data_IF_404028630899
#
_entry.id   IF_404028630899
#
_cell.length_a   1.000
_cell.length_b   1.000
_cell.length_c   1.000
_cell.angle_alpha   90.00
_cell.angle_beta   90.00
_cell.angle_gamma   90.00
#
_symmetry.space_group_name_H-M   'P 1'
#
loop_
_entity.id
_entity.type
_entity.pdbx_description
1 polymer ?
#
# COMPACT_ATOMS: atom_id res chain seq x y z
N UNK A 1 -13.12 -18.66 -1.34
CA UNK A 1 -12.48 -17.89 -1.75
C UNK A 1 -11.23 -18.03 -0.78
N UNK A 2 -9.87 -17.60 -1.43
CA UNK A 2 -8.79 -17.70 -0.70
C UNK A 2 -8.78 -17.02 0.68
N UNK A 3 -7.80 -17.35 1.73
CA UNK A 3 -7.83 -16.76 2.98
C UNK A 3 -6.87 -15.51 2.38
N UNK A 4 -7.48 -14.32 3.81
CA UNK A 4 -6.71 -12.97 3.55
C UNK A 4 -4.96 -13.69 3.52
N UNK A 5 -4.51 -14.42 4.07
CA UNK A 5 -3.03 -14.69 3.96
C UNK A 5 -2.51 -15.72 2.67
N UNK A 6 -3.22 -16.33 2.05
CA UNK A 6 -2.99 -16.90 0.92
C UNK A 6 -2.73 -15.68 -0.22
N UNK A 7 -3.76 -15.11 -0.01
CA UNK A 7 -3.81 -13.40 -0.85
C UNK A 7 -2.40 -12.83 -0.61
N UNK A 8 -2.16 -12.57 0.13
CA UNK A 8 -0.91 -11.67 0.78
C UNK A 8 0.45 -12.56 0.42
N UNK A 9 0.61 -13.45 0.87
CA UNK A 9 1.87 -14.79 -0.26
C UNK A 9 1.75 -14.48 -1.67
N UNK A 10 0.32 -14.60 -2.54
CA UNK A 10 0.33 -14.57 -3.82
C UNK A 10 0.97 -13.61 -4.23
N UNK A 11 -0.19 -12.30 -3.86
CA UNK A 11 0.59 -10.97 -4.13
C UNK A 11 1.74 -10.16 -3.69
N UNK A 12 2.81 -11.06 -2.16
CA UNK A 12 4.26 -10.99 -2.48
C UNK A 12 4.97 -11.47 -3.83
N UNK A 13 4.72 -12.31 -3.85
CA UNK A 13 5.35 -13.30 -5.02
C UNK A 13 5.06 -13.05 -5.95
N UNK A 14 4.36 -12.20 -6.66
CA UNK A 14 3.90 -11.40 -7.93
C UNK A 14 4.12 -9.69 -7.62
N UNK A 15 4.88 -9.50 -6.50
CA UNK A 15 5.44 -7.96 -6.48
C UNK A 15 6.96 -8.09 -6.90
N UNK A 16 7.80 -9.81 -6.34
CA UNK A 16 8.95 -9.52 -6.28
C UNK A 16 9.54 -9.97 -8.02
N UNK A 17 8.11 -10.71 -8.43
CA UNK A 17 8.56 -10.78 -9.93
C UNK A 17 8.64 -9.98 -10.88
N UNK A 18 7.49 -8.42 -10.10
CA UNK A 18 7.25 -7.42 -11.29
C UNK A 18 8.83 -6.06 -10.27
N UNK A 19 9.06 -6.80 -9.47
CA UNK A 19 10.75 -6.10 -9.31
C UNK A 19 11.78 -6.51 -10.16
N UNK A 20 11.83 -8.06 -10.41
CA UNK A 20 12.85 -8.70 -10.62
C UNK A 20 12.62 -8.09 -12.60
N UNK A 21 11.68 -7.84 -12.82
CA UNK A 21 10.99 -7.07 -14.46
C UNK A 21 11.73 -5.61 -14.60
N UNK A 22 11.56 -5.03 -13.14
CA UNK A 22 11.42 -3.72 -13.18
C UNK A 22 13.35 -3.06 -13.23
N UNK A 23 13.98 -4.38 -12.93
CA UNK A 23 15.56 -4.53 -12.63
C UNK A 23 16.34 -4.75 -13.47
N UNK A 24 15.33 -5.08 -15.42
CA UNK A 24 16.42 -5.29 -16.40
C UNK A 24 15.68 -4.38 -17.31
N UNK A 25 17.13 -3.95 -17.89
CA UNK A 25 17.22 -2.52 -19.00
C UNK A 25 16.20 -2.39 -19.67
N UNK A 26 15.62 -3.92 -20.49
CA UNK A 26 14.81 -4.05 -21.21
C UNK A 26 13.40 -4.51 -20.94
N UNK A 27 12.48 -3.79 -21.74
CA UNK A 27 10.82 -4.43 -21.23
C UNK A 27 10.50 -6.27 -21.81
N UNK A 28 10.42 -6.78 -21.56
CA UNK A 28 9.65 -8.13 -21.55
C UNK A 28 8.33 -7.87 -21.28
N UNK A 29 7.43 -7.31 -22.83
CA UNK A 29 6.11 -6.43 -22.99
C UNK A 29 5.08 -8.13 -22.30
N UNK A 30 5.34 -9.17 -22.79
CA UNK A 30 4.65 -10.66 -21.86
C UNK A 30 4.63 -10.53 -21.20
N UNK A 31 5.85 -10.97 -19.78
CA UNK A 31 6.00 -10.95 -18.80
C UNK A 31 5.59 -9.94 -17.79
N UNK A 32 5.77 -8.99 -18.53
CA UNK A 32 5.16 -7.73 -17.44
C UNK A 32 3.51 -7.88 -17.63
N UNK A 33 2.71 -8.11 -18.83
CA UNK A 33 1.53 -7.97 -19.07
C UNK A 33 1.21 -9.01 -18.02
N UNK A 34 1.21 -10.45 -18.37
CA UNK A 34 0.84 -11.36 -17.09
C UNK A 34 0.97 -11.06 -15.85
N UNK A 35 2.15 -10.58 -15.55
CA UNK A 35 2.49 -9.96 -13.33
C UNK A 35 1.54 -9.20 -13.35
N UNK A 36 1.19 -8.05 -14.47
CA UNK A 36 0.56 -6.96 -13.94
C UNK A 36 -0.92 -7.06 -14.12
N UNK A 37 -1.84 -8.36 -14.74
CA UNK A 37 -3.10 -8.32 -15.22
C UNK A 37 -2.91 -9.56 -13.62
N UNK A 38 -2.36 -10.66 -13.43
CA UNK A 38 -2.27 -11.38 -12.20
C UNK A 38 -1.94 -10.42 -10.66
N UNK A 39 -1.34 -9.38 -10.58
CA UNK A 39 -1.17 -8.30 -9.55
C UNK A 39 -3.05 -7.56 -9.36
N UNK A 40 -3.50 -7.28 -10.42
CA UNK A 40 -4.54 -7.10 -10.71
C UNK A 40 -5.96 -8.08 -9.85
N UNK A 41 -5.55 -9.40 -10.20
CA UNK A 41 -6.80 -9.78 -10.12
C UNK A 41 -6.17 -10.25 -8.54
N UNK A 42 -5.22 -10.45 -8.18
CA UNK A 42 -4.82 -11.10 -6.75
C UNK A 42 -5.45 -9.72 -5.48
N UNK A 43 -4.59 -8.78 -6.08
CA UNK A 43 -5.11 -6.93 -4.98
C UNK A 43 -6.31 -6.89 -5.02
N UNK A 44 -7.40 -7.00 -6.38
CA UNK A 44 -8.88 -7.18 -6.41
C UNK A 44 -9.63 -7.69 -5.07
N UNK A 45 -8.82 -9.20 -5.22
CA UNK A 45 -9.40 -10.46 -4.04
C UNK A 45 -9.20 -9.60 -3.03
N UNK A 46 -7.49 -9.36 -2.68
CA UNK A 46 -7.48 -8.77 -1.58
C UNK A 46 -7.83 -7.82 -0.78
N UNK A 47 -8.69 -6.31 -1.43
CA UNK A 47 -9.20 -5.68 -0.97
C UNK A 47 -10.18 -6.05 -0.83
N UNK A 48 -11.21 -7.14 -1.19
CA UNK A 48 -12.39 -7.26 -1.10
C UNK A 48 -12.53 -7.69 0.43
N UNK A 49 -11.44 -8.85 0.08
CA UNK A 49 -11.46 -9.77 1.84
C UNK A 49 -11.32 -8.61 2.91
N UNK A 50 -10.28 -7.44 2.47
CA UNK A 50 -9.74 -6.68 3.79
C UNK A 50 -10.45 -5.83 4.37
N UNK A 51 -11.74 -5.06 3.33
CA UNK A 51 -13.00 -4.53 3.60
C UNK A 51 -14.08 -5.16 4.48
N UNK A 52 -14.24 -6.70 4.21
CA UNK A 52 -15.32 -7.50 4.87
C UNK A 52 -14.77 -7.99 6.06
N UNK A 53 -13.21 -7.73 6.48
CA UNK A 53 -13.19 -8.60 7.41
C UNK A 53 -12.70 -7.25 8.66
N UNK A 54 -12.36 -5.60 8.06
CA UNK A 54 -12.87 -4.19 8.55
C UNK A 54 -13.65 -4.49 9.19
N UNK A 55 -14.97 -4.53 8.15
CA UNK A 55 -16.10 -4.07 8.64
C UNK A 55 -16.99 -5.28 9.61
N UNK A 56 -16.24 -6.25 9.53
CA UNK A 56 -17.31 -7.71 10.55
C UNK A 56 -16.10 -7.10 11.97
N UNK A 57 -14.49 -6.35 12.17
CA UNK A 57 -14.16 -6.29 13.30
C UNK A 57 -14.44 -5.41 14.12
N UNK A 58 -14.89 -3.95 12.97
CA UNK A 58 -15.66 -2.83 13.41
C UNK A 58 -16.44 -3.07 14.14
N UNK A 59 -17.82 -4.10 13.83
CA UNK A 59 -18.75 -4.01 14.71
C UNK A 59 -18.54 -5.27 15.91
N UNK A 60 -17.58 -5.66 15.94
CA UNK A 60 -17.51 -6.33 17.15
C UNK A 60 -16.70 -5.50 18.24
N UNK A 61 -15.59 -4.35 17.74
CA UNK A 61 -14.93 -3.65 18.60
C UNK A 61 -15.48 -2.45 18.84
N UNK A 62 -14.98 -1.75 20.23
CA UNK A 62 -15.65 -0.52 20.43
C UNK A 62 -14.42 0.44 20.16
N UNK A 63 -14.55 1.77 20.32
CA UNK A 63 -13.37 2.62 20.73
C UNK A 63 -12.32 2.81 20.12
N UNK A 64 -11.10 2.78 20.51
CA UNK A 64 -9.50 2.86 19.95
C UNK A 64 -9.44 2.02 18.55
N UNK A 65 -10.18 0.64 18.96
CA UNK A 65 -9.76 -0.55 18.09
C UNK A 65 -10.56 -0.56 16.62
N UNK A 66 -11.78 0.19 16.64
CA UNK A 66 -12.73 0.24 15.52
C UNK A 66 -12.03 1.40 15.14
N UNK A 67 -11.51 2.19 15.48
CA UNK A 67 -11.33 3.47 14.62
C UNK A 67 -9.39 3.01 13.62
N UNK A 68 -8.96 2.31 14.32
CA UNK A 68 -8.00 1.00 13.37
C UNK A 68 -8.49 0.61 12.64
N UNK A 69 -9.46 -0.25 12.30
CA UNK A 69 -10.02 -0.48 11.25
C UNK A 69 -10.61 0.27 10.19
N UNK A 70 -11.25 1.27 10.66
CA UNK A 70 -11.86 2.33 9.71
C UNK A 70 -10.64 3.00 9.32
N UNK A 71 -9.89 3.01 9.46
CA UNK A 71 -8.60 3.67 9.01
C UNK A 71 -7.68 2.66 7.93
N UNK A 72 -7.92 1.53 8.39
CA UNK A 72 -7.22 0.53 7.41
C UNK A 72 -8.18 0.70 6.46
N UNK A 73 -9.69 0.51 6.85
CA UNK A 73 -10.63 0.54 5.20
C UNK A 73 -10.12 1.69 4.37
N UNK A 74 -10.01 2.71 5.43
CA UNK A 74 -9.85 4.04 4.65
C UNK A 74 -8.60 3.91 3.90
N UNK A 75 -7.60 3.63 4.21
CA UNK A 75 -5.87 2.88 3.61
C UNK A 75 -6.46 2.25 2.55
N UNK A 76 -7.67 1.34 2.11
CA UNK A 76 -7.74 0.70 1.20
C UNK A 76 -8.47 0.91 0.02
N UNK A 77 -8.74 2.33 0.77
CA UNK A 77 -9.57 2.76 -0.48
C UNK A 77 -8.71 3.77 -1.81
N UNK A 78 -7.61 4.25 -0.36
CA UNK A 78 -6.94 5.34 -1.02
C UNK A 78 -5.48 4.53 -1.63
N UNK A 79 -5.28 3.59 -1.51
CA UNK A 79 -4.86 2.76 -2.36
C UNK A 79 -5.53 1.82 -3.44
N UNK A 80 -6.43 1.62 -3.44
CA UNK A 80 -7.48 1.70 -4.42
C UNK A 80 -6.91 2.53 -5.56
N UNK A 81 -7.55 3.89 -5.37
CA UNK A 81 -7.06 4.68 -6.26
C UNK A 81 -5.71 5.22 -6.46
N UNK A 82 -4.59 5.30 -6.04
CA UNK A 82 -3.08 4.41 -6.40
C UNK A 82 -2.98 3.65 -7.67
N UNK A 83 -3.42 3.09 -7.28
CA UNK A 83 -3.49 1.86 -8.23
C UNK A 83 -4.25 2.20 -9.50
N UNK A 84 -5.38 2.34 -9.38
CA UNK A 84 -5.79 2.89 -10.50
C UNK A 84 -5.76 3.42 -11.45
N UNK A 85 -5.35 4.69 -10.77
CA UNK A 85 -4.46 5.84 -11.58
C UNK A 85 -3.17 5.37 -12.17
N UNK A 86 -2.48 4.32 -11.35
CA UNK A 86 -0.92 3.65 -12.23
C UNK A 86 -1.43 2.83 -13.20
N UNK A 87 -2.67 2.33 -13.37
CA UNK A 87 -3.25 1.66 -14.31
C UNK A 87 -3.75 2.34 -15.22
N UNK A 88 -4.12 3.44 -15.18
CA UNK A 88 -4.81 4.10 -16.26
C UNK A 88 -3.73 5.06 -16.74
N UNK A 89 -2.58 5.48 -16.35
CA UNK A 89 -1.61 6.10 -16.91
C UNK A 89 -0.23 5.18 -17.76
N UNK A 90 -0.71 4.20 -17.68
CA UNK A 90 0.96 3.45 -18.00
C UNK A 90 0.10 2.17 -18.94
N UNK A 91 -0.54 2.61 -19.92
CA UNK A 91 -0.87 1.64 -21.13
C UNK A 91 0.59 0.98 -21.23
N UNK A 92 0.08 0.33 -22.32
CA UNK A 92 1.05 -1.07 -22.95
C UNK A 92 1.82 -0.18 -23.95
N UNK A 93 1.48 0.96 -24.47
CA UNK A 93 2.02 2.00 -25.71
C UNK A 93 2.97 2.91 -24.74
N UNK A 94 2.56 3.87 -23.58
CA UNK A 94 3.16 4.36 -23.02
C UNK A 94 4.12 3.51 -21.99
N UNK A 95 4.39 2.45 -21.75
CA UNK A 95 5.70 1.90 -20.81
C UNK A 95 6.65 1.70 -21.92
N UNK A 96 6.06 1.32 -23.31
CA UNK A 96 6.86 0.73 -24.14
C UNK A 96 7.91 2.16 -24.57
N UNK A 97 7.00 3.22 -24.77
CA UNK A 97 7.85 4.64 -24.67
C UNK A 97 8.86 5.31 -23.81
N UNK A 98 8.53 4.88 -22.54
CA UNK A 98 9.09 5.04 -21.91
C UNK A 98 9.35 4.18 -20.39
N UNK A 99 9.72 3.32 -20.90
CA UNK A 99 10.08 2.28 -19.77
C UNK A 99 11.13 2.78 -18.47
N UNK A 100 11.77 3.47 -18.72
CA UNK A 100 12.91 3.64 -17.37
C UNK A 100 11.48 5.23 -16.51
N UNK A 101 10.83 5.64 -16.93
CA UNK A 101 9.91 6.16 -16.29
C UNK A 101 8.96 5.48 -15.80
N UNK A 102 8.26 4.54 -16.65
CA UNK A 102 7.64 3.39 -15.66
C UNK A 102 7.92 2.77 -14.77
N UNK A 103 9.35 2.09 -14.94
CA UNK A 103 10.29 1.97 -13.66
C UNK A 103 10.38 2.31 -12.27
N UNK A 104 10.30 3.99 -12.55
CA UNK A 104 10.41 4.42 -11.29
C UNK A 104 9.08 4.36 -10.49
N UNK A 105 8.03 4.91 -11.19
CA UNK A 105 6.60 4.91 -11.07
C UNK A 105 6.17 3.35 -10.64
N UNK A 106 6.52 2.45 -10.86
CA UNK A 106 5.96 1.12 -10.47
C UNK A 106 6.42 0.35 -9.11
N UNK A 107 7.84 1.08 -8.92
CA UNK A 107 9.14 0.65 -7.78
C UNK A 107 8.34 1.63 -6.52
N UNK A 108 7.77 2.61 -6.46
CA UNK A 108 6.60 3.84 -5.66
C UNK A 108 5.26 2.26 -5.27
N UNK A 109 4.72 2.21 -5.94
CA UNK A 109 3.46 1.64 -6.32
C UNK A 109 3.69 0.49 -5.48
N UNK A 110 4.80 -0.34 -5.93
CA UNK A 110 5.30 -1.58 -5.06
C UNK A 110 5.75 -1.39 -3.54
N UNK A 111 6.19 -0.42 -3.38
CA UNK A 111 6.35 -0.59 -2.09
C UNK A 111 5.55 -0.33 -1.11
N UNK A 112 3.96 0.97 -1.62
CA UNK A 112 3.12 1.08 -0.99
C UNK A 112 1.74 -0.12 -0.81
N UNK A 113 2.32 -1.02 -1.92
CA UNK A 113 1.27 -2.43 -1.30
C UNK A 113 1.82 -3.32 -0.53
N UNK A 114 3.28 -3.09 -0.08
CA UNK A 114 4.06 -4.01 0.53
C UNK A 114 3.72 -3.70 1.84
N UNK A 115 3.92 -2.58 2.19
CA UNK A 115 3.56 -1.79 3.20
C UNK A 115 2.12 -1.72 3.80
N UNK A 116 0.99 -1.45 2.56
CA UNK A 116 -0.23 -2.12 3.29
C UNK A 116 -0.41 -3.56 3.61
N UNK A 117 -0.21 -4.57 3.01
CA UNK A 117 0.03 -5.91 3.44
C UNK A 117 0.69 -5.94 4.70
N UNK A 118 1.96 -5.33 5.23
CA UNK A 118 2.32 -5.57 6.50
C UNK A 118 1.93 -4.91 7.56
N UNK A 119 0.97 -3.71 7.48
CA UNK A 119 -0.16 -3.26 8.60
C UNK A 119 -1.02 -4.22 8.65
N UNK A 120 -1.76 -4.87 7.43
CA UNK A 120 -2.90 -6.09 7.52
C UNK A 120 -2.86 -7.41 8.34
N UNK A 121 -1.31 -7.67 7.77
CA UNK A 121 -1.02 -8.46 8.54
C UNK A 121 -1.20 -8.39 10.29
N UNK A 122 -0.16 -7.23 10.28
CA UNK A 122 -0.47 -6.68 11.92
C UNK A 122 -1.81 -6.66 12.57
N UNK A 123 -2.58 -6.01 11.77
CA UNK A 123 -4.53 -5.88 12.33
C UNK A 123 -5.31 -7.02 12.14
N UNK A 124 -4.98 -7.85 10.90
CA UNK A 124 -6.16 -8.58 10.62
C UNK A 124 -5.60 -9.69 10.73
N UNK A 125 -4.47 -10.54 10.75
CA UNK A 125 -3.99 -11.87 11.08
C UNK A 125 -3.24 -12.48 12.01
N UNK A 126 -3.18 -11.09 12.83
CA UNK A 126 -3.00 -12.07 14.45
C UNK A 126 -4.09 -12.66 14.77
N UNK A 127 -3.68 -14.11 15.11
CA UNK A 127 -4.40 -14.87 15.99
C UNK A 127 -4.81 -14.31 17.78
N UNK A 128 -5.74 -14.97 18.03
CA UNK A 128 -6.08 -14.53 19.62
C UNK A 128 -4.91 -14.98 20.91
N UNK A 129 -4.33 -15.99 20.58
CA UNK A 129 -3.07 -16.98 20.77
C UNK A 129 -1.70 -15.72 20.97
N UNK A 130 -1.81 -15.02 19.77
CA UNK A 130 -0.52 -14.30 19.49
C UNK A 130 -1.14 -12.59 20.22
N UNK A 131 -1.91 -12.54 20.49
CA UNK A 131 -2.65 -10.83 21.54
C UNK A 131 -1.87 -10.98 22.65
N UNK A 132 -0.53 -10.48 23.09
CA UNK A 132 -0.69 -10.13 24.24
C UNK A 132 -1.60 -8.85 24.52
N UNK A 133 -2.64 -9.59 25.74
CA UNK A 133 -3.71 -8.16 26.12
C UNK A 133 -3.31 -7.15 26.29
N UNK A 134 -2.13 -7.16 26.75
CA UNK A 134 -1.15 -5.71 27.48
C UNK A 134 -0.29 -5.08 26.30
N UNK A 135 0.11 -5.26 25.09
CA UNK A 135 0.00 -4.73 23.93
C UNK A 135 -1.05 -3.88 23.04
N UNK A 136 -1.67 -4.09 23.58
CA UNK A 136 -3.41 -3.52 23.03
C UNK A 136 -3.60 -1.52 24.43
N UNK A 137 -2.99 -2.33 25.17
CA UNK A 137 -3.57 -1.34 26.78
C UNK A 137 -2.29 -0.17 27.04
N UNK A 138 -1.81 -0.16 26.34
CA UNK A 138 -0.53 0.96 26.27
C UNK A 138 -1.13 2.15 25.38
N UNK A 139 -1.29 3.06 25.84
CA UNK A 139 -1.64 4.78 24.74
C UNK A 139 -0.39 4.82 24.65
N UNK A 140 0.81 4.49 25.01
CA UNK A 140 2.84 4.74 24.73
C UNK A 140 3.15 3.95 24.06
N UNK A 141 2.75 2.75 23.86
CA UNK A 141 3.80 1.56 22.94
C UNK A 141 3.70 1.46 21.61
N UNK A 142 3.23 3.07 21.03
CA UNK A 142 3.12 3.32 19.75
C UNK A 142 3.50 4.27 18.90
N UNK A 143 4.28 4.96 20.44
CA UNK A 143 5.33 6.21 20.06
C UNK A 143 6.86 5.86 19.85
N UNK A 144 7.41 4.95 19.36
CA UNK A 144 8.80 3.75 19.24
C UNK A 144 9.33 3.91 17.88
N UNK A 145 8.44 4.18 16.79
CA UNK A 145 9.04 4.14 15.75
C UNK A 145 9.56 5.51 15.07
N UNK A 146 10.37 6.32 15.27
CA UNK A 146 10.91 7.64 15.05
C UNK A 146 10.82 7.86 13.23
N UNK A 147 10.51 8.29 12.61
CA UNK A 147 10.00 8.71 11.77
C UNK A 147 11.47 9.28 11.36
N UNK A 148 12.73 9.12 9.98
CA UNK A 148 13.80 9.50 10.03
C UNK A 148 13.83 11.00 9.56
N UNK A 149 14.91 11.45 10.87
CA UNK A 149 15.22 12.83 10.94
C UNK A 149 15.59 13.45 9.73
N UNK A 150 14.89 14.32 9.06
CA UNK A 150 14.80 14.89 8.26
C UNK A 150 15.05 16.65 8.61
N UNK A 151 16.82 17.02 8.63
CA UNK A 151 17.34 18.01 8.48
C UNK A 151 16.44 19.44 7.64
N UNK A 152 15.77 19.68 7.82
CA UNK A 152 15.75 20.75 6.92
C UNK A 152 15.64 22.22 8.07
N UNK A 153 16.65 22.36 8.11
CA UNK A 153 17.61 23.93 8.00
C UNK A 153 16.66 24.64 7.12
N UNK A 154 16.15 25.83 7.80
CA UNK A 154 15.44 27.16 6.98
C UNK A 154 16.88 27.88 6.72
N UNK A 155 16.99 28.78 5.75
CA UNK A 155 16.60 29.83 5.81
C UNK A 155 16.51 30.28 4.65
N UNK A 156 15.65 31.71 4.64
CA UNK A 156 15.62 33.06 3.62
C UNK A 156 14.65 32.97 2.37
N UNK A 157 13.49 33.88 2.61
CA UNK A 157 12.87 34.43 1.05
C UNK A 157 11.46 34.17 1.35
N UNK A 158 10.77 35.47 1.66
CA UNK A 158 9.51 35.88 1.22
C UNK A 158 9.55 36.71 0.28
N UNK A 159 8.77 36.27 -0.73
CA UNK A 159 8.51 37.50 -2.09
C UNK A 159 7.08 37.86 -1.95
N UNK A 160 6.88 39.14 -2.10
CA UNK A 160 5.80 39.73 -1.81
C UNK A 160 4.34 39.49 -2.82
N UNK A 161 3.13 39.48 -2.15
CA UNK A 161 1.98 38.92 -2.71
C UNK A 161 1.30 40.28 -3.70
N UNK A 162 1.10 40.67 -5.18
CA UNK A 162 0.41 41.58 -5.71
C UNK A 162 -0.77 41.78 -4.98
N UNK A 163 -0.78 43.27 -4.58
CA UNK A 163 -1.87 43.68 -4.20
C UNK A 163 -2.95 44.07 -5.44
N UNK A 164 -4.14 43.34 -5.45
CA UNK A 164 -5.01 43.62 -6.52
C UNK A 164 -5.91 44.91 -6.41
N UNK A 165 -5.85 45.42 -7.63
CA UNK A 165 -6.54 46.47 -8.37
C UNK A 165 -7.88 46.16 -8.97
#
# INVERSE_FOLDING_TARGET
>A
MPGLPILHRDLLAALDEIESLLAQPELDQLRLSRVRLYISRVNGERRNTVDALCLARERQAGGVIAQQFAALRQSNIDTSIEYTMHVGAWGLREIAEDWPAYCRASTALVRSLRQQIAIEQALLCMTPDDADPLALSDPRGYMGRQLPNQDIGAPHGHPPRPHLR
#
